data_IF_069630721093
#
_entry.id   IF_069630721093
#
_cell.length_a   1.000
_cell.length_b   1.000
_cell.length_c   1.000
_cell.angle_alpha   90.00
_cell.angle_beta   90.00
_cell.angle_gamma   90.00
#
_symmetry.space_group_name_H-M   'P 1'
#
loop_
_entity.id
_entity.type
_entity.pdbx_description
1 polymer ?
#
# COMPACT_ATOMS: atom_id res chain seq x y z
N UNK A 1 20.09 -56.12 36.45
CA UNK A 1 19.49 -57.57 35.73
C UNK A 1 18.67 -56.75 34.65
N UNK A 2 19.12 -57.73 33.42
CA UNK A 2 18.65 -57.40 32.28
C UNK A 2 17.99 -56.02 31.58
N UNK A 3 18.73 -55.57 30.43
CA UNK A 3 18.54 -56.05 28.76
C UNK A 3 16.84 -55.78 28.30
N UNK A 4 16.60 -54.74 27.24
CA UNK A 4 16.92 -54.60 26.02
C UNK A 4 17.47 -53.76 25.16
N UNK A 5 18.91 -53.74 24.46
CA UNK A 5 18.28 -52.76 23.02
C UNK A 5 18.41 -53.60 22.13
N UNK A 6 17.52 -52.69 21.32
CA UNK A 6 17.33 -52.90 19.54
C UNK A 6 16.11 -52.12 19.32
N UNK A 7 15.51 -51.96 17.54
CA UNK A 7 16.19 -51.82 16.48
C UNK A 7 14.74 -50.92 15.59
N UNK A 8 15.00 -50.16 15.09
CA UNK A 8 16.24 -49.85 13.93
C UNK A 8 15.74 -48.50 12.91
N UNK A 9 17.01 -47.76 13.17
CA UNK A 9 16.74 -46.47 12.20
C UNK A 9 17.72 -47.20 10.85
N UNK A 10 16.85 -47.12 9.59
CA UNK A 10 17.15 -48.15 8.24
C UNK A 10 18.06 -46.76 7.82
N UNK A 11 19.37 -47.11 7.26
CA UNK A 11 20.01 -46.25 6.57
C UNK A 11 19.28 -46.23 5.05
N UNK A 12 19.86 -45.21 4.23
CA UNK A 12 20.76 -45.98 2.94
C UNK A 12 19.39 -45.55 1.31
N UNK A 13 19.72 -45.04 0.58
CA UNK A 13 19.16 -44.59 -0.94
C UNK A 13 18.37 -43.58 -0.95
N UNK A 14 18.71 -42.24 -1.71
CA UNK A 14 20.24 -42.30 -2.89
C UNK A 14 20.13 -40.89 -3.25
N UNK A 15 21.12 -40.69 -3.48
CA UNK A 15 21.41 -39.97 -4.43
C UNK A 15 20.54 -39.64 -6.17
N UNK A 16 20.10 -38.62 -6.42
CA UNK A 16 19.40 -38.22 -7.62
C UNK A 16 19.71 -36.61 -7.47
N UNK A 17 20.32 -36.50 -8.07
CA UNK A 17 21.40 -36.42 -9.94
C UNK A 17 20.51 -34.91 -10.27
N UNK A 18 21.16 -34.43 -10.56
CA UNK A 18 20.68 -33.01 -11.93
C UNK A 18 19.71 -33.44 -12.96
N UNK A 19 18.46 -32.81 -13.04
CA UNK A 19 17.82 -32.40 -14.20
C UNK A 19 17.73 -30.90 -14.03
N UNK A 20 18.91 -30.27 -14.78
CA UNK A 20 18.69 -29.77 -16.39
C UNK A 20 17.42 -29.65 -16.31
N UNK A 21 16.74 -28.63 -16.38
CA UNK A 21 15.57 -27.74 -17.08
C UNK A 21 15.61 -27.66 -18.40
N UNK A 22 15.37 -29.07 -19.01
CA UNK A 22 15.62 -28.32 -21.01
C UNK A 22 14.84 -27.51 -21.42
N UNK A 23 15.31 -26.93 -21.83
CA UNK A 23 14.91 -26.14 -22.86
C UNK A 23 14.27 -26.56 -23.86
N UNK A 24 12.90 -25.93 -24.42
CA UNK A 24 12.05 -25.91 -25.68
C UNK A 24 10.65 -25.76 -25.84
N UNK A 25 10.24 -24.91 -26.78
CA UNK A 25 8.75 -24.40 -26.86
C UNK A 25 8.42 -23.30 -26.51
N UNK A 26 7.73 -22.43 -26.92
CA UNK A 26 7.60 -22.39 -28.18
C UNK A 26 7.97 -21.32 -29.05
N UNK A 27 8.03 -21.37 -30.53
CA UNK A 27 8.55 -20.82 -31.96
C UNK A 27 7.23 -20.29 -31.93
N UNK A 28 7.09 -18.78 -31.40
CA UNK A 28 6.00 -18.21 -31.80
C UNK A 28 6.06 -17.71 -33.71
N UNK A 29 5.63 -18.26 -34.73
CA UNK A 29 6.13 -18.35 -36.11
C UNK A 29 4.27 -17.29 -35.88
N UNK A 30 4.53 -16.25 -35.94
CA UNK A 30 3.00 -14.97 -36.40
C UNK A 30 3.28 -14.65 -37.78
N UNK A 31 2.59 -15.39 -38.76
CA UNK A 31 2.27 -15.61 -40.05
C UNK A 31 1.36 -14.26 -39.98
N UNK A 32 1.84 -13.28 -40.85
CA UNK A 32 0.79 -12.15 -40.97
C UNK A 32 -0.50 -12.23 -41.74
N UNK A 33 -1.28 -11.41 -41.01
CA UNK A 33 -2.70 -11.31 -41.90
C UNK A 33 -2.84 -9.66 -41.47
N UNK A 34 -2.51 -8.86 -42.94
CA UNK A 34 -2.54 -7.38 -42.93
C UNK A 34 -4.05 -7.80 -43.63
N UNK A 35 -5.03 -6.74 -43.44
CA UNK A 35 -6.36 -5.56 -42.89
C UNK A 35 -6.97 -5.39 -42.17
N UNK A 36 -7.86 -4.60 -41.86
CA UNK A 36 -8.80 -3.45 -41.09
C UNK A 36 -8.07 -2.50 -40.50
N UNK A 37 -8.59 -1.58 -41.53
CA UNK A 37 -8.01 -0.23 -39.87
C UNK A 37 -9.46 0.44 -39.12
N UNK A 38 -8.94 0.82 -38.89
CA UNK A 38 -10.23 1.91 -37.77
C UNK A 38 -10.70 1.15 -36.35
N UNK A 39 -10.17 0.99 -35.13
CA UNK A 39 -10.17 2.60 -34.57
C UNK A 39 -9.10 2.87 -33.31
N UNK A 40 -8.31 3.36 -33.44
CA UNK A 40 -7.25 3.60 -32.17
C UNK A 40 -8.01 4.52 -31.25
N UNK A 41 -8.75 3.86 -30.38
CA UNK A 41 -9.37 4.33 -29.27
C UNK A 41 -8.36 4.46 -28.08
N UNK A 42 -8.21 6.17 -28.59
CA UNK A 42 -7.20 6.83 -27.73
C UNK A 42 -7.83 6.23 -26.31
N UNK A 43 -6.91 5.70 -25.35
CA UNK A 43 -7.28 5.12 -24.33
C UNK A 43 -6.83 5.92 -22.91
N UNK A 44 -7.32 6.93 -23.03
CA UNK A 44 -7.76 8.83 -22.51
C UNK A 44 -7.62 8.96 -20.59
N UNK A 45 -6.10 8.28 -20.63
CA UNK A 45 -5.30 8.17 -19.15
C UNK A 45 -6.55 8.75 -18.27
N UNK A 46 -7.12 8.08 -17.28
CA UNK A 46 -8.05 8.27 -16.08
C UNK A 46 -7.37 9.20 -15.02
N UNK A 47 -7.03 10.62 -15.28
CA UNK A 47 -6.86 11.71 -14.98
C UNK A 47 -7.06 13.36 -15.00
N UNK A 48 -8.38 12.77 -15.85
CA UNK A 48 -9.59 14.04 -15.48
C UNK A 48 -10.39 14.69 -14.66
N UNK A 49 -9.13 14.95 -13.73
CA UNK A 49 -9.87 16.07 -12.79
C UNK A 49 -10.71 15.91 -11.58
N UNK A 50 -10.30 15.44 -10.30
CA UNK A 50 -10.29 15.50 -8.89
C UNK A 50 -11.14 17.12 -8.77
N UNK A 51 -10.29 17.76 -9.56
CA UNK A 51 -10.38 19.13 -9.31
C UNK A 51 -12.33 19.87 -9.24
N UNK A 52 -12.35 20.07 -7.58
CA UNK A 52 -12.99 21.05 -7.29
C UNK A 52 -14.14 21.49 -8.09
N UNK A 53 -14.92 20.85 -9.09
CA UNK A 53 -15.60 21.75 -9.50
C UNK A 53 -17.37 21.69 -9.26
N UNK A 54 -17.44 22.07 -8.01
CA UNK A 54 -18.66 21.54 -7.08
C UNK A 54 -18.82 22.49 -6.17
N UNK A 55 -17.79 23.12 -5.63
CA UNK A 55 -17.04 23.20 -4.18
C UNK A 55 -16.96 22.59 -3.26
N UNK A 56 -17.14 21.25 -3.25
CA UNK A 56 -17.29 20.52 -2.32
C UNK A 56 -16.12 19.39 -2.65
N UNK A 57 -15.26 19.00 -0.90
CA UNK A 57 -13.60 18.55 -1.40
C UNK A 57 -14.50 16.93 -1.61
N UNK A 58 -13.83 16.55 -2.58
CA UNK A 58 -13.53 14.77 -2.92
C UNK A 58 -13.50 14.15 -1.53
N UNK A 59 -12.33 14.94 -1.14
CA UNK A 59 -11.76 13.69 0.43
C UNK A 59 -12.98 13.75 0.64
N UNK A 60 -13.69 14.95 1.23
CA UNK A 60 -14.49 14.60 2.45
C UNK A 60 -15.87 14.08 2.25
N UNK A 61 -16.24 13.87 0.57
CA UNK A 61 -17.12 12.44 0.30
C UNK A 61 -16.95 10.87 0.87
N UNK A 62 -15.61 10.63 1.25
CA UNK A 62 -14.54 9.49 1.37
C UNK A 62 -14.96 9.14 2.69
N UNK A 63 -15.53 10.13 3.30
CA UNK A 63 -15.51 10.02 5.28
C UNK A 63 -16.24 8.99 5.38
N UNK A 64 -17.47 9.04 4.70
CA UNK A 64 -18.37 8.46 5.04
C UNK A 64 -18.36 6.85 4.70
N UNK A 65 -16.77 6.24 3.85
CA UNK A 65 -16.76 4.67 3.59
C UNK A 65 -16.52 4.12 5.28
N UNK A 66 -15.69 2.99 5.20
CA UNK A 66 -15.11 2.64 5.60
C UNK A 66 -13.49 2.68 5.37
N UNK A 67 -12.32 2.87 5.85
CA UNK A 67 -11.55 2.95 6.20
C UNK A 67 -10.65 2.25 4.47
N UNK A 68 -10.95 0.60 4.97
CA UNK A 68 -10.48 -0.52 3.60
C UNK A 68 -10.88 -0.20 2.35
N UNK A 69 -12.01 0.26 1.96
CA UNK A 69 -12.81 1.02 1.20
C UNK A 69 -12.65 2.29 0.40
N UNK A 70 -11.89 3.15 1.07
CA UNK A 70 -11.11 4.49 0.86
C UNK A 70 -9.62 4.45 0.70
N UNK A 71 -9.33 3.44 1.72
CA UNK A 71 -7.43 3.43 1.38
C UNK A 71 -7.03 3.75 -0.28
N UNK A 72 -7.56 3.25 -1.25
CA UNK A 72 -6.89 3.35 -2.63
C UNK A 72 -7.41 4.86 -3.18
N UNK A 73 -8.67 5.35 -2.88
CA UNK A 73 -8.76 6.34 -3.42
C UNK A 73 -7.70 7.45 -2.37
N UNK A 74 -7.67 7.47 -0.99
CA UNK A 74 -7.02 8.52 -0.20
C UNK A 74 -5.61 8.49 -0.69
N UNK A 75 -5.22 7.65 -0.83
CA UNK A 75 -3.30 7.29 -1.72
C UNK A 75 -3.29 7.67 -2.78
N UNK A 76 -3.99 7.83 -3.51
CA UNK A 76 -3.82 8.34 -4.90
C UNK A 76 -3.95 9.62 -4.56
N UNK A 77 -4.79 10.17 -3.77
CA UNK A 77 -4.98 11.61 -3.54
C UNK A 77 -3.53 12.05 -2.53
N UNK A 78 -3.32 11.25 -1.79
CA UNK A 78 -2.02 11.88 -1.14
C UNK A 78 -0.90 11.72 -1.73
N UNK A 79 -0.72 10.82 -2.58
CA UNK A 79 0.74 10.37 -3.81
C UNK A 79 0.34 11.83 -4.83
N UNK A 80 -0.72 12.96 -4.54
CA UNK A 80 -0.65 13.82 -5.94
C UNK A 80 0.03 14.95 -5.79
N UNK A 81 -0.19 16.39 -6.33
CA UNK A 81 0.70 17.43 -6.08
C UNK A 81 0.00 18.13 -5.25
N UNK A 82 0.73 18.72 -4.24
CA UNK A 82 0.55 19.96 -2.85
C UNK A 82 -0.56 20.29 -3.22
N UNK A 83 -1.57 20.19 -2.26
CA UNK A 83 -2.90 20.82 -2.88
C UNK A 83 -4.09 20.33 -0.97
N UNK A 84 -4.76 21.35 -1.39
CA UNK A 84 -5.90 20.88 -0.13
C UNK A 84 -6.06 19.72 -0.12
N UNK A 85 -6.61 19.21 -1.17
CA UNK A 85 -7.19 17.68 -0.41
C UNK A 85 -6.00 16.92 -0.37
N UNK A 86 -5.06 16.73 -1.48
CA UNK A 86 -3.72 15.75 -0.75
C UNK A 86 -3.45 15.91 0.16
N UNK A 87 -3.16 17.58 0.78
CA UNK A 87 -3.23 17.00 2.75
C UNK A 87 -4.20 16.60 3.47
N UNK A 88 -5.60 17.00 3.36
CA UNK A 88 -6.37 16.24 3.33
C UNK A 88 -6.57 14.63 3.80
N UNK A 89 -5.93 14.04 2.60
CA UNK A 89 -5.93 12.98 1.91
C UNK A 89 -4.87 12.07 3.13
N UNK A 90 -3.67 12.71 3.36
CA UNK A 90 -2.58 12.41 3.74
C UNK A 90 -2.78 12.22 5.78
N UNK A 91 -3.46 13.35 6.15
CA UNK A 91 -4.55 13.45 7.46
C UNK A 91 -5.51 12.28 7.55
N UNK A 92 -6.03 11.98 6.65
CA UNK A 92 -6.92 10.86 6.75
C UNK A 92 -6.72 9.40 6.77
N UNK A 93 -5.88 9.55 5.78
CA UNK A 93 -5.30 8.17 5.20
C UNK A 93 -4.48 7.22 6.65
N UNK A 94 -3.72 8.50 7.52
CA UNK A 94 -2.83 8.36 8.56
C UNK A 94 -3.85 7.94 9.91
N UNK A 95 -4.62 8.85 9.90
CA UNK A 95 -5.60 8.24 11.06
C UNK A 95 -6.56 6.91 10.67
N UNK A 96 -6.47 6.31 9.39
CA UNK A 96 -6.85 5.21 9.21
C UNK A 96 -6.12 4.35 9.50
N UNK A 97 -4.39 4.29 9.14
CA UNK A 97 -3.78 3.57 8.90
C UNK A 97 -3.15 3.41 10.77
N UNK A 98 -3.41 4.33 12.00
CA UNK A 98 -3.51 4.30 13.03
C UNK A 98 -4.43 3.25 13.86
N UNK A 99 -5.35 3.32 13.17
CA UNK A 99 -6.52 2.40 13.70
C UNK A 99 -6.56 0.77 13.10
N UNK A 100 -5.71 0.63 11.98
CA UNK A 100 -5.61 -0.88 11.57
C UNK A 100 -3.95 -1.06 12.27
N UNK A 101 -3.36 -0.61 13.10
CA UNK A 101 -2.11 -0.84 13.34
C UNK A 101 -1.08 -0.89 13.02
N UNK A 102 -1.15 0.39 12.12
CA UNK A 102 0.50 0.44 10.95
C UNK A 102 0.85 2.06 11.24
N UNK A 103 0.98 2.15 12.67
CA UNK A 103 1.73 3.15 13.14
C UNK A 103 2.91 3.94 12.14
N UNK A 104 3.54 3.20 11.52
CA UNK A 104 5.01 3.78 11.06
C UNK A 104 4.54 4.10 9.80
N UNK A 105 3.59 3.36 8.68
CA UNK A 105 3.32 4.50 7.61
C UNK A 105 2.23 5.69 8.34
N UNK A 106 1.67 5.77 9.14
CA UNK A 106 0.88 6.83 9.47
C UNK A 106 1.66 8.13 9.58
N UNK A 107 2.84 7.76 10.36
CA UNK A 107 3.87 8.29 10.72
C UNK A 107 4.62 9.81 9.17
N UNK A 108 4.45 8.33 8.35
CA UNK A 108 4.80 8.77 6.76
C UNK A 108 4.10 9.69 6.36
N UNK A 109 2.91 9.64 6.82
CA UNK A 109 1.59 10.31 6.09
C UNK A 109 1.49 11.55 6.74
N UNK A 110 2.18 11.61 7.93
CA UNK A 110 1.94 13.15 8.77
C UNK A 110 3.28 14.10 8.57
N UNK A 111 4.43 13.53 8.26
CA UNK A 111 5.55 14.11 8.62
C UNK A 111 5.63 15.62 7.32
N UNK A 112 5.68 16.23 8.25
CA UNK A 112 5.86 18.10 7.63
C UNK A 112 4.34 18.56 7.20
N UNK A 113 3.34 17.79 7.77
CA UNK A 113 1.80 18.16 7.71
C UNK A 113 1.48 19.00 8.33
N UNK A 114 1.71 19.36 9.44
CA UNK A 114 1.65 20.11 10.49
C UNK A 114 1.95 21.98 9.68
N UNK A 115 3.50 21.91 8.93
CA UNK A 115 3.50 23.36 8.44
C UNK A 115 3.10 23.24 6.84
N UNK A 116 3.07 22.29 6.45
CA UNK A 116 2.43 22.39 4.93
C UNK A 116 1.07 22.80 4.99
N UNK A 117 0.46 22.10 6.07
CA UNK A 117 -0.85 22.27 6.34
C UNK A 117 -1.99 22.50 7.51
N UNK A 118 -1.23 24.06 8.24
CA UNK A 118 -1.23 24.35 9.49
C UNK A 118 -2.86 24.23 9.85
N UNK A 119 -3.67 24.60 9.21
CA UNK A 119 -4.99 24.61 9.54
C UNK A 119 -5.53 23.14 10.32
N UNK A 120 -4.45 21.92 10.16
CA UNK A 120 -4.39 20.67 10.93
C UNK A 120 -3.64 20.88 11.98
N UNK A 121 -2.60 21.81 11.95
CA UNK A 121 -1.70 21.60 12.90
C UNK A 121 -1.46 21.03 14.15
N UNK A 122 -2.61 21.17 15.23
CA UNK A 122 -2.27 20.91 16.06
C UNK A 122 -3.09 19.33 16.46
N UNK A 123 -4.06 18.97 15.42
CA UNK A 123 -4.59 17.40 14.67
C UNK A 123 -3.45 16.93 14.03
N UNK A 124 -2.20 17.27 13.71
CA UNK A 124 -1.37 16.24 13.05
C UNK A 124 -0.49 15.81 14.49
N UNK A 125 -0.32 16.56 14.90
CA UNK A 125 0.94 16.42 16.07
C UNK A 125 0.20 15.59 17.53
N UNK A 126 -1.52 15.72 17.56
CA UNK A 126 -2.07 14.84 17.94
C UNK A 126 -1.88 13.17 17.16
N UNK A 127 -2.33 13.22 16.00
CA UNK A 127 -1.65 11.69 15.39
C UNK A 127 -0.52 11.36 15.28
N UNK A 128 0.44 12.19 15.09
CA UNK A 128 1.75 11.54 15.85
C UNK A 128 1.93 11.24 16.83
N UNK A 129 1.29 11.54 18.42
CA UNK A 129 1.50 10.61 19.56
C UNK A 129 0.87 9.83 19.96
N UNK A 130 -0.43 9.84 19.00
CA UNK A 130 -1.27 8.50 18.85
C UNK A 130 -0.69 7.47 17.75
N UNK A 131 0.27 7.49 16.98
CA UNK A 131 0.82 6.80 16.59
C UNK A 131 2.18 6.07 17.37
N UNK A 132 3.09 7.14 18.03
CA UNK A 132 3.93 6.37 18.73
C UNK A 132 3.26 6.20 19.57
N UNK A 133 2.17 6.31 20.46
CA UNK A 133 1.62 5.53 21.76
C UNK A 133 1.43 3.66 20.96
N UNK A 134 0.78 3.89 19.84
CA UNK A 134 0.27 2.54 19.29
C UNK A 134 1.62 1.80 19.06
N UNK A 135 2.62 2.36 18.65
CA UNK A 135 4.38 1.88 18.79
C UNK A 135 4.74 1.63 20.07
N UNK A 136 4.38 1.95 21.04
CA UNK A 136 5.24 1.48 22.96
C UNK A 136 5.70 3.29 22.81
N UNK A 137 6.72 3.81 22.00
CA UNK A 137 7.27 4.94 22.18
C UNK A 137 6.31 5.84 23.06
N UNK A 138 6.51 6.22 24.17
CA UNK A 138 5.72 7.09 25.11
C UNK A 138 6.60 7.99 24.95
N UNK A 139 8.04 8.04 24.85
CA UNK A 139 8.75 9.26 25.09
C UNK A 139 8.63 10.54 23.68
N UNK A 140 8.32 9.92 22.62
CA UNK A 140 8.24 10.32 21.37
C UNK A 140 6.07 10.73 21.39
N UNK A 141 5.81 10.07 22.00
CA UNK A 141 4.13 10.26 22.14
C UNK A 141 3.53 11.24 22.85
N UNK A 142 4.12 11.69 24.03
CA UNK A 142 4.58 13.09 25.54
C UNK A 142 5.98 14.38 24.81
N UNK A 143 6.04 13.92 23.43
CA UNK A 143 6.89 15.60 23.20
C UNK A 143 6.57 15.41 21.68
N UNK A 144 6.05 14.69 21.04
CA UNK A 144 4.61 15.29 19.37
C UNK A 144 4.10 16.33 19.93
#
# INVERSE_FOLDING_TARGET
MLKERKQQFRLLAGAIVLLVSVCLGVVFLGVTVANQLEEKEENKTASQGLTESTGKSAVARLVSLPPQQRATNLDAFASGPKSREQYRARYLLASDLIQQNQPEQALNHLEGLESDYPVLASHVVLKRAQAYQAMGDSAKATAA
#
